data_IF_779826871814
#
_entry.id   IF_779826871814
#
_cell.length_a   1.000
_cell.length_b   1.000
_cell.length_c   1.000
_cell.angle_alpha   90.00
_cell.angle_beta   90.00
_cell.angle_gamma   90.00
#
_symmetry.space_group_name_H-M   'P 1'
#
loop_
_entity.id
_entity.type
_entity.pdbx_description
1 polymer ?
#
# COMPACT_ATOMS: atom_id res chain seq x y z
N UNK A 1 -0.77 4.25 9.86
CA UNK A 1 -0.11 4.23 8.48
C UNK A 1 0.58 2.74 8.82
N UNK A 2 -0.31 2.02 7.65
CA UNK A 2 0.80 0.49 7.06
C UNK A 2 1.79 0.84 6.91
N UNK A 3 2.64 0.53 7.59
CA UNK A 3 4.73 0.10 6.99
C UNK A 3 5.10 -0.94 6.67
N UNK A 4 5.73 -1.26 5.55
CA UNK A 4 6.08 -2.78 4.92
C UNK A 4 7.14 -2.78 4.93
N UNK A 5 8.81 -3.11 5.57
CA UNK A 5 10.13 -3.38 5.21
C UNK A 5 9.99 -4.01 4.50
N UNK A 6 10.55 -4.40 3.39
CA UNK A 6 11.52 -5.56 2.62
C UNK A 6 12.70 -5.63 3.51
N UNK A 7 12.58 -7.30 3.71
CA UNK A 7 14.20 -7.72 4.60
C UNK A 7 14.91 -8.59 3.38
N UNK A 8 15.89 -7.42 3.03
CA UNK A 8 16.90 -8.00 1.44
C UNK A 8 18.09 -7.59 2.30
N UNK A 9 18.34 -7.20 3.11
CA UNK A 9 19.74 -6.57 3.76
C UNK A 9 19.93 -6.79 5.26
N UNK A 10 21.18 -6.97 5.84
CA UNK A 10 20.87 -6.56 7.63
C UNK A 10 20.68 -5.36 8.16
N UNK A 11 21.24 -3.92 7.13
CA UNK A 11 20.72 -2.87 7.41
C UNK A 11 18.70 -2.93 7.61
N UNK A 12 18.16 -3.53 6.53
CA UNK A 12 16.95 -3.66 6.97
C UNK A 12 16.56 -4.56 7.38
N UNK A 13 17.09 -5.21 8.28
CA UNK A 13 16.61 -6.22 9.38
C UNK A 13 16.94 -5.31 10.42
N UNK A 14 18.00 -4.61 10.77
CA UNK A 14 18.10 -3.85 11.89
C UNK A 14 16.71 -2.77 11.60
N UNK A 15 16.84 -1.97 10.51
CA UNK A 15 15.46 -1.07 10.89
C UNK A 15 13.87 -2.02 11.14
N UNK A 16 13.89 -3.35 10.54
CA UNK A 16 12.91 -3.49 10.72
C UNK A 16 12.98 -3.45 12.75
N UNK A 17 13.74 -4.28 13.35
CA UNK A 17 14.00 -4.76 15.09
C UNK A 17 13.70 -3.03 15.76
N UNK A 18 14.51 -2.22 15.34
CA UNK A 18 13.88 -0.45 15.61
C UNK A 18 12.90 -0.11 15.65
N UNK A 19 12.27 -0.66 14.89
CA UNK A 19 10.72 0.29 14.27
C UNK A 19 9.84 -0.83 15.60
N UNK A 20 9.58 -2.08 15.78
CA UNK A 20 9.45 -3.27 16.72
C UNK A 20 9.82 -2.64 18.32
N UNK A 21 10.72 -2.32 18.25
CA UNK A 21 11.51 -2.06 19.66
C UNK A 21 10.69 -0.27 20.00
N UNK A 22 10.32 0.42 19.32
CA UNK A 22 9.90 1.94 19.24
C UNK A 22 8.93 1.69 19.06
N UNK A 23 7.71 0.74 18.92
CA UNK A 23 6.08 1.08 18.99
C UNK A 23 6.13 0.85 20.30
N UNK A 24 4.60 2.00 20.71
CA UNK A 24 4.37 1.99 22.44
C UNK A 24 3.16 0.00 22.15
N UNK A 25 3.65 -0.19 23.47
CA UNK A 25 2.59 -1.55 23.91
C UNK A 25 1.36 -0.91 24.46
N UNK A 26 0.08 -1.23 23.47
CA UNK A 26 -1.09 -0.90 24.15
C UNK A 26 -1.91 -2.06 24.01
N UNK A 27 -2.84 -2.47 25.20
CA UNK A 27 -3.00 -3.80 25.52
C UNK A 27 -4.62 -3.72 24.99
N UNK A 28 -5.25 -2.66 24.43
CA UNK A 28 -6.43 -2.36 24.22
C UNK A 28 -6.87 -2.15 22.73
N UNK A 29 -4.89 -1.60 21.60
CA UNK A 29 -5.18 -1.47 20.33
C UNK A 29 -3.53 -1.90 20.14
N UNK A 30 -3.29 -3.21 20.55
CA UNK A 30 -2.10 -4.18 20.19
C UNK A 30 -1.90 -3.45 18.42
N UNK A 31 -0.66 -3.08 18.07
CA UNK A 31 0.29 -3.44 16.57
C UNK A 31 0.36 -4.40 16.37
N UNK A 32 0.42 -5.19 14.80
CA UNK A 32 0.40 -6.21 14.53
C UNK A 32 1.16 -6.39 13.92
N UNK A 33 2.25 -7.47 13.82
CA UNK A 33 3.31 -7.47 13.19
C UNK A 33 2.56 -9.05 11.73
N UNK A 34 3.14 -8.53 10.84
CA UNK A 34 3.29 -10.04 9.69
C UNK A 34 4.14 -10.21 9.36
N UNK A 35 4.71 -11.42 8.74
CA UNK A 35 5.77 -11.59 8.27
C UNK A 35 5.54 -12.60 7.01
N UNK A 36 5.68 -12.58 5.76
CA UNK A 36 5.14 -13.24 4.82
C UNK A 36 6.14 -13.27 3.73
N UNK A 37 6.15 -14.52 2.75
CA UNK A 37 7.10 -14.06 1.69
C UNK A 37 6.83 -13.64 1.00
N UNK A 38 7.89 -13.00 0.09
CA UNK A 38 7.64 -11.89 -0.85
C UNK A 38 6.94 -12.40 -2.18
N UNK A 39 6.04 -12.01 -2.61
CA UNK A 39 5.09 -12.67 -3.77
C UNK A 39 4.94 -10.65 -4.70
N UNK A 40 5.77 -11.19 -5.85
CA UNK A 40 5.98 -9.48 -6.68
C UNK A 40 4.38 -9.08 -7.14
N UNK A 41 3.21 -10.21 -7.53
CA UNK A 41 2.22 -9.23 -7.88
C UNK A 41 1.26 -8.49 -6.64
N UNK A 42 1.68 -8.91 -5.15
CA UNK A 42 1.03 -8.54 -4.06
C UNK A 42 1.20 -6.80 -3.91
N UNK A 43 3.20 -6.71 -4.40
CA UNK A 43 3.76 -5.23 -4.20
C UNK A 43 2.81 -4.29 -5.56
N UNK A 44 2.91 -5.32 -6.48
CA UNK A 44 2.12 -4.07 -8.02
C UNK A 44 0.91 -4.02 -7.70
N UNK A 45 0.36 -4.76 -7.25
CA UNK A 45 -1.12 -4.56 -6.65
C UNK A 45 -1.56 -3.05 -6.00
N UNK A 46 -0.75 -3.60 -4.52
CA UNK A 46 -1.10 -2.37 -3.60
C UNK A 46 -0.33 -1.17 -3.97
N UNK A 47 0.58 -1.11 -4.69
CA UNK A 47 1.23 0.65 -5.66
C UNK A 47 -0.22 0.52 -6.50
N UNK A 48 -0.59 -0.01 -7.49
CA UNK A 48 -1.53 0.20 -8.36
C UNK A 48 -2.90 0.65 -7.36
N UNK A 49 -3.26 0.35 -6.32
CA UNK A 49 -4.44 0.48 -5.85
C UNK A 49 -3.76 2.14 -5.08
N UNK A 50 -2.55 2.70 -4.65
CA UNK A 50 -2.54 3.35 -3.88
C UNK A 50 -2.61 4.75 -4.95
N UNK A 51 -1.85 4.46 -6.25
CA UNK A 51 -2.31 5.05 -7.29
C UNK A 51 -3.51 5.37 -7.63
N UNK A 52 -4.66 4.75 -7.42
CA UNK A 52 -6.18 4.80 -8.29
C UNK A 52 -6.20 5.60 -7.01
N UNK A 53 -6.00 5.33 -5.72
CA UNK A 53 -6.66 6.28 -4.71
C UNK A 53 -6.23 8.10 -4.74
N UNK A 54 -4.63 7.70 -5.12
CA UNK A 54 -4.12 9.51 -5.05
C UNK A 54 -4.95 9.78 -6.34
N UNK A 55 -5.51 9.20 -7.73
CA UNK A 55 -5.96 9.89 -8.82
C UNK A 55 -7.40 10.62 -8.65
N UNK A 56 -8.15 9.80 -7.51
CA UNK A 56 -9.36 9.39 -7.28
C UNK A 56 -9.52 10.89 -6.10
N UNK A 57 -8.55 11.60 -5.71
CA UNK A 57 -8.28 12.75 -4.77
C UNK A 57 -7.77 13.98 -5.83
N UNK A 58 -7.02 13.68 -6.91
CA UNK A 58 -6.48 15.02 -7.68
C UNK A 58 -7.72 14.92 -8.87
N UNK A 59 -8.14 14.31 -9.44
CA UNK A 59 -8.03 14.48 -10.75
C UNK A 59 -9.70 14.10 -10.87
N UNK A 60 -10.46 15.04 -11.94
CA UNK A 60 -11.69 14.75 -12.09
C UNK A 60 -12.07 14.50 -13.62
N UNK A 61 -13.03 13.32 -13.85
CA UNK A 61 -13.29 12.74 -15.05
C UNK A 61 -14.50 13.12 -15.97
N UNK A 62 -14.23 13.89 -16.76
CA UNK A 62 -15.81 14.39 -17.04
C UNK A 62 -16.94 15.15 -16.14
N UNK A 63 -15.65 16.13 -15.34
CA UNK A 63 -16.52 17.10 -14.17
C UNK A 63 -16.59 16.50 -13.03
N UNK A 64 -16.69 15.14 -12.90
CA UNK A 64 -16.92 14.09 -11.71
C UNK A 64 -15.78 13.72 -11.31
N UNK A 65 -15.69 13.71 -9.68
CA UNK A 65 -15.25 12.60 -8.61
C UNK A 65 -15.04 11.21 -8.78
N UNK A 66 -14.44 10.45 -9.11
CA UNK A 66 -14.90 8.96 -9.36
C UNK A 66 -14.11 8.22 -8.19
N UNK A 67 -14.57 7.28 -7.72
CA UNK A 67 -14.09 6.82 -6.40
C UNK A 67 -13.35 5.56 -7.10
N UNK A 68 -11.67 5.11 -6.19
CA UNK A 68 -10.81 4.20 -6.94
C UNK A 68 -11.34 3.31 -7.51
N UNK A 69 -12.18 2.75 -7.42
CA UNK A 69 -12.55 1.88 -7.75
C UNK A 69 -13.17 1.74 -9.53
N UNK A 70 -13.75 2.76 -9.41
CA UNK A 70 -14.05 3.48 -10.53
C UNK A 70 -13.11 3.62 -11.57
N UNK A 71 -12.16 4.51 -11.12
CA UNK A 71 -10.93 4.90 -12.13
C UNK A 71 -9.97 3.11 -12.45
N UNK A 72 -10.09 2.12 -11.47
CA UNK A 72 -9.61 1.06 -11.93
C UNK A 72 -10.31 0.44 -12.80
N UNK A 73 -11.92 0.60 -13.21
CA UNK A 73 -12.02 0.26 -14.39
C UNK A 73 -11.89 0.41 -15.30
N UNK A 74 -11.57 2.41 -15.80
CA UNK A 74 -11.30 3.07 -16.25
C UNK A 74 -9.90 2.47 -17.59
N UNK A 75 -8.94 2.75 -16.24
CA UNK A 75 -7.44 2.07 -16.36
C UNK A 75 -7.66 0.99 -16.90
N UNK A 76 -8.14 -0.07 -16.90
CA UNK A 76 -8.07 -1.35 -17.01
C UNK A 76 -8.65 -1.39 -18.69
N UNK A 77 -9.51 -0.90 -18.57
CA UNK A 77 -10.35 -1.04 -19.88
C UNK A 77 -10.30 0.07 -20.81
N UNK A 78 -8.67 1.07 -20.80
CA UNK A 78 -8.47 2.11 -21.41
C UNK A 78 -7.23 1.18 -22.10
N UNK A 79 -6.32 -0.32 -21.51
CA UNK A 79 -5.51 -1.08 -22.01
C UNK A 79 -5.96 -1.75 -23.41
N UNK A 80 -6.79 -1.69 -23.49
CA UNK A 80 -7.18 -2.72 -25.25
C UNK A 80 -7.61 -1.73 -26.06
N UNK A 81 -6.84 -0.46 -26.62
CA UNK A 81 -7.50 0.77 -27.58
C UNK A 81 -5.86 0.61 -28.29
#
# INVERSE_FOLDING_TARGET
MKQTIFLRTKQQQQAAINAILATPLDKDKPVTIRITDYNRNLDQNAKFHAMLADIARQVQWCDKWLKPEQWKVLLISGHAV
#
